data_IF_625339954348
#
_entry.id   IF_625339954348
#
_cell.length_a   1.000
_cell.length_b   1.000
_cell.length_c   1.000
_cell.angle_alpha   90.00
_cell.angle_beta   90.00
_cell.angle_gamma   90.00
#
_symmetry.space_group_name_H-M   'P 1'
#
loop_
_entity.id
_entity.type
_entity.pdbx_description
1 polymer ?
#
# COMPACT_ATOMS: atom_id res chain seq x y z
N UNK A 1 3.44 -18.78 13.43
CA UNK A 1 3.56 -17.81 12.87
C UNK A 1 4.72 -17.35 12.26
N UNK A 2 4.11 -16.85 10.77
CA UNK A 2 5.46 -16.10 10.37
C UNK A 2 5.19 -14.31 10.56
N UNK A 3 6.51 -13.81 10.27
CA UNK A 3 6.69 -12.35 10.77
C UNK A 3 5.36 -11.48 9.63
N UNK A 4 5.44 -12.26 8.36
CA UNK A 4 4.02 -11.62 7.39
C UNK A 4 2.47 -12.07 7.89
N UNK A 5 2.03 -13.27 8.60
CA UNK A 5 1.73 -13.52 9.39
C UNK A 5 1.02 -12.59 10.30
N UNK A 6 2.14 -12.35 11.49
CA UNK A 6 1.94 -11.84 12.49
C UNK A 6 1.37 -10.16 11.76
N UNK A 7 2.42 -9.32 10.70
CA UNK A 7 1.94 -8.55 10.47
C UNK A 7 0.79 -8.07 9.97
N UNK A 8 -0.12 -9.21 8.81
CA UNK A 8 -1.58 -9.50 8.67
C UNK A 8 -2.05 -9.30 9.65
N UNK A 9 -2.17 -9.78 11.18
CA UNK A 9 -3.32 -10.18 12.16
C UNK A 9 -3.19 -8.36 12.58
N UNK A 10 -1.92 -8.23 13.07
CA UNK A 10 -1.62 -6.81 13.86
C UNK A 10 -2.49 -5.54 12.97
N UNK A 11 -2.22 -5.32 11.48
CA UNK A 11 -3.04 -4.77 10.38
C UNK A 11 -4.84 -4.58 10.96
N UNK A 12 -5.16 -6.20 10.51
CA UNK A 12 -6.73 -6.15 10.73
C UNK A 12 -6.93 -6.13 12.17
N UNK A 13 -6.13 -6.31 13.44
CA UNK A 13 -6.41 -5.95 15.02
C UNK A 13 -6.79 -4.82 15.04
N UNK A 14 -5.90 -3.64 14.56
CA UNK A 14 -5.51 -2.21 14.48
C UNK A 14 -6.54 -1.32 14.00
N UNK A 15 -7.32 -1.98 13.11
CA UNK A 15 -8.25 -1.63 11.90
C UNK A 15 -9.11 -1.77 12.65
N UNK A 16 -9.60 -0.03 12.79
CA UNK A 16 -11.30 0.20 13.27
C UNK A 16 -12.67 0.32 11.93
N UNK A 17 -11.73 0.48 10.67
CA UNK A 17 -12.40 -0.09 9.74
C UNK A 17 -12.22 -0.44 8.32
N UNK A 18 -13.05 -0.78 7.14
CA UNK A 18 -12.67 -1.68 6.30
C UNK A 18 -12.22 -0.84 5.30
N UNK A 19 -12.13 0.41 5.59
CA UNK A 19 -11.33 1.86 5.00
C UNK A 19 -9.82 1.20 5.47
N UNK A 20 -9.48 1.65 6.32
CA UNK A 20 -8.50 1.69 7.33
C UNK A 20 -7.56 0.40 7.30
N UNK A 21 -8.15 -1.32 6.83
CA UNK A 21 -7.96 -2.52 6.65
C UNK A 21 -7.04 -2.36 4.76
N UNK A 22 -7.95 -1.80 4.27
CA UNK A 22 -7.49 -1.15 2.79
C UNK A 22 -5.99 -0.43 3.03
N UNK A 23 -6.35 0.63 3.45
CA UNK A 23 -4.91 1.52 3.65
C UNK A 23 -3.92 0.96 4.11
N UNK A 24 -3.16 0.01 5.09
CA UNK A 24 -2.50 -0.54 5.57
C UNK A 24 -2.15 -1.43 4.58
N UNK A 25 -2.95 -2.32 3.56
CA UNK A 25 -2.83 -3.40 2.98
C UNK A 25 -1.93 -2.46 1.53
N UNK A 26 -2.46 -1.42 1.59
CA UNK A 26 -1.97 -0.71 0.57
C UNK A 26 -0.30 -0.19 0.88
N UNK A 27 -0.16 0.03 1.73
CA UNK A 27 0.99 0.75 2.71
C UNK A 27 1.98 -0.35 2.87
N UNK A 28 1.43 -1.76 2.81
CA UNK A 28 2.35 -2.89 2.97
C UNK A 28 3.21 -3.32 1.76
N UNK A 29 2.02 -3.40 0.21
CA UNK A 29 2.29 -3.84 -1.10
C UNK A 29 3.32 -2.39 -1.43
N UNK A 30 3.25 -1.59 -1.04
CA UNK A 30 4.36 0.02 -1.75
C UNK A 30 5.23 -0.14 -0.99
N UNK A 31 5.17 -0.83 0.21
CA UNK A 31 6.53 -1.34 0.92
C UNK A 31 7.62 -2.17 0.17
N UNK A 32 6.71 -3.26 -0.21
CA UNK A 32 7.37 -4.76 -0.58
C UNK A 32 8.00 -4.23 -1.85
N UNK A 33 7.48 -3.68 -3.04
CA UNK A 33 7.65 -3.20 -3.88
C UNK A 33 8.81 -1.89 -3.93
N UNK A 34 9.14 -1.45 -3.33
CA UNK A 34 10.07 -0.82 -2.86
C UNK A 34 11.63 -1.41 -2.35
N UNK A 35 11.12 -2.49 -2.04
CA UNK A 35 12.25 -2.99 -1.44
C UNK A 35 12.84 -4.44 -1.74
N UNK A 36 11.78 -5.16 -2.28
CA UNK A 36 12.49 -6.30 -3.34
C UNK A 36 12.84 -5.77 -4.29
N UNK A 37 14.64 -6.51 -4.01
CA UNK A 37 15.25 -6.39 -5.16
C UNK A 37 15.17 -6.42 -6.57
N UNK A 38 14.02 -7.69 -6.98
CA UNK A 38 13.17 -7.32 -8.42
C UNK A 38 12.61 -6.13 -8.56
N UNK A 39 12.03 -5.61 -8.15
CA UNK A 39 11.33 -4.78 -8.33
C UNK A 39 11.81 -3.01 -7.94
N UNK A 40 12.22 -3.00 -7.25
CA UNK A 40 13.48 -2.27 -6.81
C UNK A 40 14.35 -1.54 -7.99
N UNK A 41 14.94 -2.58 -8.65
CA UNK A 41 15.92 -2.64 -9.96
C UNK A 41 14.64 -2.02 -10.89
N UNK A 42 13.50 -2.72 -10.98
CA UNK A 42 12.48 -1.71 -12.18
C UNK A 42 12.08 -0.72 -12.55
N UNK A 43 11.82 -0.18 -10.61
CA UNK A 43 10.83 0.71 -11.05
C UNK A 43 11.47 2.25 -9.73
N UNK A 44 11.72 3.04 -10.45
CA UNK A 44 12.45 4.29 -10.04
C UNK A 44 11.54 4.85 -8.47
N UNK A 45 10.26 4.87 -8.93
CA UNK A 45 9.11 5.11 -7.56
C UNK A 45 8.03 4.29 -7.72
N UNK A 46 7.03 3.87 -6.78
CA UNK A 46 6.05 3.20 -6.32
C UNK A 46 5.43 3.91 -5.47
N UNK A 47 4.16 4.53 -6.23
CA UNK A 47 2.96 5.27 -5.62
C UNK A 47 1.79 4.80 -5.45
N UNK A 48 1.20 4.88 -4.21
CA UNK A 48 -0.28 5.18 -3.89
C UNK A 48 -1.17 5.59 -5.34
N UNK A 49 -2.07 5.31 -5.79
CA UNK A 49 -2.82 5.47 -6.37
C UNK A 49 -3.39 7.10 -6.39
N UNK A 50 -3.93 7.65 -4.99
CA UNK A 50 -4.29 8.86 -4.13
C UNK A 50 -3.00 9.72 -4.74
N UNK A 51 -1.89 9.30 -3.77
CA UNK A 51 -0.52 9.86 -4.28
C UNK A 51 -0.42 10.35 -5.58
N UNK A 52 -0.04 9.49 -6.57
CA UNK A 52 0.17 9.80 -7.74
C UNK A 52 -1.29 10.76 -8.42
N UNK A 53 -2.19 10.67 -8.32
CA UNK A 53 -3.09 11.36 -8.64
C UNK A 53 -3.24 12.80 -8.02
N UNK A 54 -3.13 12.99 -6.97
CA UNK A 54 -2.42 14.22 -6.37
C UNK A 54 -1.37 14.94 -6.69
N UNK A 55 -0.48 14.36 -7.63
CA UNK A 55 0.95 15.12 -8.33
C UNK A 55 0.45 15.22 -10.07
N UNK A 56 -0.58 14.46 -10.02
CA UNK A 56 -0.78 14.80 -11.97
C UNK A 56 -1.77 15.93 -11.79
N UNK A 57 -2.35 16.24 -10.75
CA UNK A 57 -3.84 17.39 -10.58
C UNK A 57 -4.74 16.35 -10.72
N UNK A 58 -5.12 14.93 -10.72
CA UNK A 58 -6.80 14.57 -11.49
C UNK A 58 -7.29 13.91 -10.18
N UNK A 59 -8.56 13.59 -10.19
CA UNK A 59 -9.04 13.04 -8.85
C UNK A 59 -8.59 11.63 -8.61
N UNK A 60 -8.10 11.88 -7.19
CA UNK A 60 -7.97 10.61 -6.50
C UNK A 60 -9.16 9.60 -6.12
N UNK A 61 -10.42 10.07 -6.76
CA UNK A 61 -11.55 9.62 -6.52
C UNK A 61 -11.62 8.42 -7.46
N UNK A 62 -11.82 7.12 -6.75
CA UNK A 62 -11.90 5.75 -7.75
C UNK A 62 -13.32 6.07 -8.22
N UNK A 63 -13.29 6.18 -9.34
CA UNK A 63 -14.42 6.43 -9.81
C UNK A 63 -15.11 4.67 -10.75
N UNK A 64 -14.86 4.03 -10.07
CA UNK A 64 -15.21 2.09 -10.66
C UNK A 64 -14.09 1.02 -10.93
#
# INVERSE_FOLDING_TARGET
MTPLQSLLAHSRATSQTEREKGTYFEELIRTYFRNEPKYADLYANVWLFADWAKLQGVSAKDTG
#
